data_IF_655035289617
#
_entry.id   IF_655035289617
#
_cell.length_a   1.000
_cell.length_b   1.000
_cell.length_c   1.000
_cell.angle_alpha   90.00
_cell.angle_beta   90.00
_cell.angle_gamma   90.00
#
_symmetry.space_group_name_H-M   'P 1'
#
loop_
_entity.id
_entity.type
_entity.pdbx_description
1 polymer ?
#
# COMPACT_ATOMS: atom_id res chain seq x y z
N UNK A 1 -19.03 27.86 -9.95
CA UNK A 1 -19.52 26.93 -9.67
C UNK A 1 -19.14 25.58 -9.91
N UNK A 2 -18.61 24.60 -9.74
CA UNK A 2 -18.03 23.45 -9.81
C UNK A 2 -18.89 22.38 -8.81
N UNK A 3 -19.47 21.55 -10.15
CA UNK A 3 -20.63 20.59 -9.94
C UNK A 3 -19.45 19.61 -9.02
N UNK A 4 -20.37 19.11 -7.80
CA UNK A 4 -19.73 18.47 -6.22
C UNK A 4 -19.82 17.12 -7.29
N UNK A 5 -20.56 16.69 -8.15
CA UNK A 5 -21.47 15.12 -8.50
C UNK A 5 -20.59 14.96 -10.02
N UNK A 6 -19.90 15.90 -10.78
CA UNK A 6 -19.06 15.83 -11.98
C UNK A 6 -18.08 14.56 -11.84
N UNK A 7 -18.88 13.47 -12.69
CA UNK A 7 -18.51 12.21 -12.58
C UNK A 7 -16.83 11.99 -13.02
N UNK A 8 -16.65 11.13 -11.65
CA UNK A 8 -14.81 11.35 -10.89
C UNK A 8 -14.40 10.22 -12.00
N UNK A 9 -15.33 9.36 -12.52
CA UNK A 9 -14.58 8.62 -13.47
C UNK A 9 -14.07 9.46 -15.00
N UNK A 10 -15.24 10.87 -15.32
CA UNK A 10 -14.61 12.02 -16.15
C UNK A 10 -13.26 12.43 -15.91
N UNK A 11 -12.81 12.16 -14.95
CA UNK A 11 -11.32 12.88 -14.43
C UNK A 11 -10.48 12.41 -14.68
N UNK A 12 -10.59 10.96 -14.56
CA UNK A 12 -9.47 9.63 -14.50
C UNK A 12 -8.82 9.96 -15.68
N UNK A 13 -7.36 9.44 -16.02
CA UNK A 13 -7.24 9.83 -17.59
C UNK A 13 -7.76 8.22 -18.18
N UNK A 14 -7.67 7.70 -19.26
CA UNK A 14 -8.61 6.86 -19.58
C UNK A 14 -7.88 5.55 -19.24
N UNK A 15 -6.61 5.75 -19.71
CA UNK A 15 -5.46 4.66 -19.19
C UNK A 15 -5.64 3.82 -17.61
N UNK A 16 -6.05 4.69 -16.69
CA UNK A 16 -6.69 4.65 -15.13
C UNK A 16 -7.92 3.76 -15.19
N UNK A 17 -9.29 4.76 -15.96
CA UNK A 17 -10.06 3.89 -15.99
C UNK A 17 -10.12 2.97 -16.53
N UNK A 18 -9.78 2.05 -17.72
CA UNK A 18 -9.42 1.01 -18.49
C UNK A 18 -8.83 0.04 -17.18
N UNK A 19 -7.54 0.51 -16.60
CA UNK A 19 -6.66 -0.19 -15.46
C UNK A 19 -7.85 -0.94 -14.68
N UNK A 20 -8.51 0.27 -14.09
CA UNK A 20 -9.44 0.03 -12.80
C UNK A 20 -10.59 -1.32 -13.13
N UNK A 21 -10.96 -1.07 -14.47
CA UNK A 21 -12.10 -1.69 -14.92
C UNK A 21 -11.68 -3.42 -15.23
N UNK A 22 -10.55 -3.00 -15.92
CA UNK A 22 -9.73 -4.45 -15.91
C UNK A 22 -9.38 -5.42 -14.89
N UNK A 23 -9.32 -4.70 -14.02
CA UNK A 23 -9.00 -5.02 -12.55
C UNK A 23 -10.30 -5.45 -12.00
N UNK A 24 -11.82 -5.58 -12.34
CA UNK A 24 -13.14 -6.13 -11.76
C UNK A 24 -13.38 -4.49 -10.65
N UNK A 25 -12.83 -3.29 -10.88
CA UNK A 25 -13.60 -2.24 -10.44
C UNK A 25 -15.18 -2.12 -10.78
N UNK A 26 -15.93 -1.85 -10.40
CA UNK A 26 -16.74 -1.25 -10.45
C UNK A 26 -17.62 0.26 -10.61
N UNK A 27 -17.68 0.32 -11.38
CA UNK A 27 -18.02 2.06 -11.26
C UNK A 27 -19.61 2.41 -10.55
N UNK A 28 -20.54 1.65 -10.51
CA UNK A 28 -21.82 1.72 -10.20
C UNK A 28 -22.60 1.29 -8.23
N UNK A 29 -21.24 0.47 -7.78
CA UNK A 29 -21.22 0.06 -6.60
C UNK A 29 -20.08 -0.41 -6.20
N UNK A 30 -19.83 0.39 -5.04
CA UNK A 30 -18.64 0.32 -4.61
C UNK A 30 -19.01 0.31 -2.68
N UNK A 31 -17.81 -0.70 -1.89
CA UNK A 31 -18.04 -1.30 -0.76
C UNK A 31 -17.28 0.19 -0.07
N UNK A 32 -17.27 0.39 1.44
CA UNK A 32 -16.44 1.19 2.01
C UNK A 32 -15.25 0.86 2.65
N UNK A 33 -15.08 -0.58 2.24
CA UNK A 33 -13.65 -0.96 2.73
C UNK A 33 -13.37 -2.35 1.99
N UNK A 34 -12.20 -2.97 2.34
CA UNK A 34 -11.80 -4.04 1.71
C UNK A 34 -11.32 -5.05 3.11
N UNK A 35 -11.19 -5.96 3.52
CA UNK A 35 -10.71 -6.49 4.07
C UNK A 35 -9.83 -7.96 3.88
N UNK A 36 -8.38 -8.29 4.44
CA UNK A 36 -7.67 -9.71 3.88
C UNK A 36 -6.25 -9.49 4.79
N UNK A 37 -6.67 -11.13 4.84
CA UNK A 37 -5.76 -11.59 6.07
C UNK A 37 -4.09 -12.14 4.85
N UNK A 38 -3.48 -12.33 5.93
CA UNK A 38 -1.63 -12.44 5.48
C UNK A 38 -0.69 -13.28 5.95
N UNK A 39 -0.17 -13.85 5.35
CA UNK A 39 1.09 -15.14 6.03
C UNK A 39 2.07 -14.29 5.21
N UNK A 40 3.64 -14.16 6.07
CA UNK A 40 4.42 -13.87 5.46
C UNK A 40 5.70 -13.82 5.79
N UNK A 41 6.55 -13.37 5.49
CA UNK A 41 7.68 -13.57 6.87
C UNK A 41 8.39 -11.84 6.16
N UNK A 42 9.06 -11.06 7.50
CA UNK A 42 9.89 -9.75 7.55
C UNK A 42 11.22 -10.07 8.23
N UNK A 43 12.05 -9.35 7.57
CA UNK A 43 13.61 -8.95 8.13
C UNK A 43 13.57 -7.85 8.93
N UNK A 44 14.10 -7.91 10.78
CA UNK A 44 13.96 -7.01 11.33
C UNK A 44 15.30 -5.60 10.96
N UNK A 45 16.18 -6.10 10.11
CA UNK A 45 16.83 -5.19 9.59
C UNK A 45 17.42 -5.77 7.99
N UNK A 46 17.86 -4.74 7.21
CA UNK A 46 18.44 -5.62 5.83
C UNK A 46 19.78 -6.46 6.25
N UNK A 47 20.37 -5.69 6.99
CA UNK A 47 21.38 -6.61 7.59
C UNK A 47 21.55 -7.94 8.08
N UNK A 48 20.16 -8.20 8.81
CA UNK A 48 19.53 -10.00 8.70
C UNK A 48 19.32 -10.90 8.26
N UNK A 49 20.12 -11.96 8.52
CA UNK A 49 19.77 -13.22 7.48
C UNK A 49 18.34 -14.03 7.83
N UNK A 50 17.87 -13.51 8.97
CA UNK A 50 16.31 -14.13 9.56
C UNK A 50 15.02 -13.43 9.10
N UNK A 51 14.50 -14.36 8.44
CA UNK A 51 12.99 -14.00 8.30
C UNK A 51 12.15 -14.38 8.92
N UNK A 52 11.51 -13.55 9.68
CA UNK A 52 10.38 -13.18 10.97
C UNK A 52 8.90 -13.71 10.20
N UNK A 53 8.51 -15.17 10.41
CA UNK A 53 7.20 -15.30 10.03
C UNK A 53 6.40 -14.40 11.13
N UNK A 54 5.38 -14.31 10.35
CA UNK A 54 4.51 -13.51 10.50
C UNK A 54 3.18 -13.62 10.31
N UNK A 55 1.73 -13.61 10.50
CA UNK A 55 0.20 -13.53 9.96
C UNK A 55 -0.10 -12.20 10.50
N UNK A 56 -0.82 -11.41 9.62
CA UNK A 56 -1.96 -10.37 9.82
C UNK A 56 -3.26 -10.30 8.93
N UNK A 57 -3.74 -9.12 9.70
CA UNK A 57 -5.18 -8.59 8.93
C UNK A 57 -5.14 -7.58 8.53
N UNK A 58 -5.50 -6.77 7.81
CA UNK A 58 -5.56 -5.69 7.15
C UNK A 58 -7.03 -5.18 6.62
N UNK A 59 -7.58 -3.99 6.68
CA UNK A 59 -8.29 -3.09 6.18
C UNK A 59 -7.53 -2.12 5.42
N UNK A 60 -8.29 -1.59 4.33
CA UNK A 60 -8.24 -0.50 3.69
C UNK A 60 -9.61 0.08 2.95
N UNK A 61 -9.79 1.33 3.18
CA UNK A 61 -10.57 2.04 2.76
C UNK A 61 -10.58 2.38 1.74
N UNK A 62 -11.70 2.11 0.74
CA UNK A 62 -12.08 2.59 -0.97
C UNK A 62 -12.00 3.93 -1.22
N UNK A 63 -12.40 4.62 0.19
CA UNK A 63 -12.75 6.50 -0.42
C UNK A 63 -11.88 7.32 0.08
N UNK A 64 -10.99 6.65 0.59
CA UNK A 64 -10.08 7.82 1.48
C UNK A 64 -8.68 6.71 1.62
N UNK A 65 -7.76 7.51 1.61
CA UNK A 65 -6.51 7.04 2.11
C UNK A 65 -6.49 6.67 3.46
N UNK A 66 -6.95 5.55 3.45
CA UNK A 66 -6.67 4.99 5.46
C UNK A 66 -6.70 3.40 5.35
N UNK A 67 -6.12 3.16 5.99
CA UNK A 67 -6.29 1.68 5.99
C UNK A 67 -5.62 1.17 7.96
N UNK A 68 -5.55 0.15 8.42
CA UNK A 68 -4.95 -0.59 9.64
C UNK A 68 -4.45 -2.16 9.11
N UNK A 69 -3.62 -2.27 9.54
CA UNK A 69 -2.61 -3.50 9.50
C UNK A 69 -2.03 -3.99 11.10
N UNK A 70 -2.41 -4.65 11.17
CA UNK A 70 -2.41 -5.70 12.48
C UNK A 70 -1.79 -7.14 12.31
N UNK A 71 -0.23 -7.04 12.24
CA UNK A 71 0.23 -8.44 11.93
C UNK A 71 0.93 -8.84 13.43
N UNK A 72 1.17 -10.11 13.65
CA UNK A 72 1.74 -11.28 14.93
C UNK A 72 2.68 -11.69 14.07
N UNK A 73 4.03 -12.09 14.81
CA UNK A 73 5.03 -12.42 14.73
C UNK A 73 5.29 -13.67 15.50
N UNK A 74 5.51 -14.78 14.90
CA UNK A 74 5.94 -16.06 15.15
C UNK A 74 7.70 -16.22 15.86
N UNK A 75 8.30 -17.32 16.79
CA UNK A 75 7.64 -18.27 17.57
C UNK A 75 6.42 -18.34 18.48
N UNK A 76 5.99 -17.11 18.89
CA UNK A 76 5.25 -17.10 20.13
C UNK A 76 4.05 -15.78 19.79
N UNK A 77 3.83 -15.07 19.07
CA UNK A 77 3.03 -14.09 18.93
C UNK A 77 3.38 -12.59 19.52
N UNK A 78 4.43 -13.05 20.97
CA UNK A 78 4.22 -11.72 21.21
C UNK A 78 4.88 -10.37 20.59
N UNK A 79 5.49 -10.31 19.41
CA UNK A 79 5.00 -9.20 18.74
C UNK A 79 3.99 -8.95 18.46
N UNK A 80 3.63 -8.00 18.28
CA UNK A 80 2.25 -7.12 17.69
C UNK A 80 2.79 -5.78 17.00
N UNK A 81 2.33 -5.40 15.90
CA UNK A 81 2.69 -4.52 14.82
C UNK A 81 1.57 -4.03 14.68
N UNK A 82 0.86 -2.97 14.50
CA UNK A 82 0.10 -1.56 14.03
C UNK A 82 0.48 -0.95 13.48
N UNK A 83 0.05 -0.75 12.21
CA UNK A 83 0.36 0.52 11.26
C UNK A 83 -1.25 0.57 10.76
N UNK A 84 -1.04 1.86 10.28
CA UNK A 84 -2.63 2.69 10.16
C UNK A 84 -2.40 4.31 9.75
N UNK A 85 -2.98 4.47 8.98
CA UNK A 85 -3.66 5.59 8.29
C UNK A 85 -4.68 6.01 8.31
N UNK A 86 -5.58 7.07 9.09
CA UNK A 86 -6.17 7.58 9.79
C UNK A 86 -6.49 9.18 9.64
N UNK A 87 -7.79 9.56 8.79
CA UNK A 87 -7.48 11.11 8.82
C UNK A 87 -6.04 11.78 8.64
N UNK A 88 -5.65 11.05 7.57
CA UNK A 88 -4.21 12.13 7.13
C UNK A 88 -3.10 11.30 8.20
N UNK A 89 -3.24 11.28 9.31
CA UNK A 89 -2.58 10.77 10.22
C UNK A 89 -2.11 9.43 10.36
N UNK A 90 -0.13 9.25 10.14
CA UNK A 90 0.06 7.94 10.53
C UNK A 90 0.11 7.55 11.99
N UNK A 91 0.01 6.03 11.98
CA UNK A 91 0.51 5.38 13.18
C UNK A 91 1.10 4.10 13.04
N UNK A 92 2.18 4.49 13.85
CA UNK A 92 3.08 3.16 14.18
C UNK A 92 3.26 2.47 15.38
N UNK A 93 2.49 1.74 15.90
CA UNK A 93 3.14 1.04 17.26
C UNK A 93 3.51 -0.55 16.90
N UNK A 94 4.64 -0.90 17.61
CA UNK A 94 5.06 -1.92 17.57
C UNK A 94 5.06 -2.86 19.34
N UNK A 95 4.84 -3.75 19.80
CA UNK A 95 4.25 -3.86 21.13
C UNK A 95 5.16 -5.22 20.98
N UNK A 96 6.39 -5.60 22.01
CA UNK A 96 6.42 -7.18 22.27
C UNK A 96 5.32 -7.47 23.49
N UNK A 97 5.31 -8.81 23.86
CA UNK A 97 4.96 -9.36 25.02
C UNK A 97 2.77 -9.04 24.53
N UNK A 98 2.55 -8.47 23.96
CA UNK A 98 1.13 -7.34 23.21
C UNK A 98 0.93 -6.81 24.37
N UNK A 99 1.95 -5.89 25.35
CA UNK A 99 1.41 -5.15 26.56
C UNK A 99 3.11 -4.35 26.35
N UNK A 100 4.32 -4.36 26.26
CA UNK A 100 5.15 -3.38 26.37
C UNK A 100 5.57 -2.91 24.97
N UNK A 101 5.52 -1.65 25.15
CA UNK A 101 5.83 -1.21 23.25
C UNK A 101 7.05 -1.29 23.36
N UNK A 102 7.34 -1.61 22.06
CA UNK A 102 8.54 -1.63 21.74
C UNK A 102 9.73 -0.59 21.29
N UNK A 103 8.14 0.22 20.25
CA UNK A 103 8.92 1.03 19.54
C UNK A 103 7.62 1.78 19.15
N UNK A 104 7.32 3.25 19.25
CA UNK A 104 6.29 4.12 18.92
C UNK A 104 6.62 5.63 17.90
N UNK A 105 6.95 5.42 16.44
CA UNK A 105 7.09 6.26 15.61
C UNK A 105 6.27 7.99 16.28
N UNK A 106 6.76 8.54 16.73
CA UNK A 106 6.12 9.86 16.92
C UNK A 106 5.62 10.69 15.78
N UNK A 107 4.09 10.69 15.96
CA UNK A 107 2.92 11.40 15.00
C UNK A 107 3.60 12.66 14.15
N UNK A 108 3.27 12.45 12.73
CA UNK A 108 4.42 13.66 12.18
C UNK A 108 4.19 13.50 10.66
N UNK A 109 4.44 14.37 9.99
CA UNK A 109 4.04 14.19 8.65
C UNK A 109 5.65 13.38 7.84
N UNK A 110 6.42 12.87 8.51
CA UNK A 110 6.93 12.26 7.75
C UNK A 110 6.71 10.99 8.05
N UNK A 111 5.64 10.74 8.99
CA UNK A 111 5.25 9.01 9.36
C UNK A 111 3.95 9.06 8.47
N UNK A 112 3.38 9.93 8.39
CA UNK A 112 1.82 10.02 7.49
C UNK A 112 2.46 10.28 5.78
N UNK A 113 3.54 10.67 5.46
CA UNK A 113 4.03 10.70 4.35
C UNK A 113 4.52 8.96 3.95
N UNK A 114 5.10 8.69 5.08
CA UNK A 114 5.70 7.17 4.64
C UNK A 114 4.33 5.99 4.72
N UNK A 115 3.05 6.31 5.01
CA UNK A 115 1.85 5.42 5.26
C UNK A 115 1.14 5.59 3.73
N UNK A 116 0.84 7.38 3.74
CA UNK A 116 0.17 7.31 2.31
C UNK A 116 1.20 6.94 0.69
N UNK A 117 2.55 7.03 1.19
CA UNK A 117 3.45 5.83 -0.31
C UNK A 117 2.87 4.48 0.09
N UNK A 118 3.03 3.76 1.52
CA UNK A 118 2.07 2.95 1.48
C UNK A 118 0.76 2.51 0.93
N UNK A 119 -0.24 3.05 1.10
CA UNK A 119 -1.32 3.45 0.72
C UNK A 119 -1.52 3.29 -0.87
N UNK A 120 -0.92 3.93 -1.40
CA UNK A 120 -0.63 3.87 -3.00
C UNK A 120 0.24 2.96 -3.43
N UNK A 121 0.78 2.70 -2.41
CA UNK A 121 1.78 1.46 -3.27
C UNK A 121 0.52 -0.10 -3.04
N UNK A 122 0.02 -0.32 -2.79
CA UNK A 122 -0.99 -1.36 -1.88
C UNK A 122 -2.94 -1.27 -2.79
N UNK A 123 -2.69 0.06 -3.47
CA UNK A 123 -3.90 0.39 -4.56
C UNK A 123 -4.35 -1.21 -5.19
N UNK A 124 -2.99 -2.29 -5.83
CA UNK A 124 -3.38 -3.62 -6.56
C UNK A 124 -4.23 -4.16 -5.52
N UNK A 125 -4.28 -4.27 -4.35
CA UNK A 125 -5.17 -4.84 -3.56
C UNK A 125 -6.20 -4.26 -3.40
N UNK A 126 -6.58 -3.41 -3.53
CA UNK A 126 -8.00 -2.15 -3.64
C UNK A 126 -8.03 -1.49 -5.12
N UNK A 127 -8.74 -2.25 -6.45
CA UNK A 127 -9.00 -1.67 -7.17
C UNK A 127 -10.38 -1.13 -7.41
N UNK A 128 -11.03 -0.71 -6.54
CA UNK A 128 -12.02 -0.20 -6.38
C UNK A 128 -11.42 1.47 -5.99
N UNK A 129 -10.24 1.21 -5.22
CA UNK A 129 -9.71 2.62 -4.74
C UNK A 129 -9.47 3.36 -6.01
N UNK A 130 -9.06 2.38 -7.31
CA UNK A 130 -8.49 3.56 -8.27
C UNK A 130 -9.64 4.81 -8.95
N UNK A 131 -11.16 3.87 -8.82
CA UNK A 131 -12.07 4.71 -9.29
C UNK A 131 -12.74 5.45 -8.14
N UNK A 132 -12.76 5.06 -7.07
CA UNK A 132 -13.71 6.08 -6.12
C UNK A 132 -12.96 6.77 -4.97
N UNK A 133 -11.73 6.55 -4.87
CA UNK A 133 -11.38 7.92 -4.05
C UNK A 133 -10.61 9.00 -4.67
N UNK A 134 -11.36 9.82 -4.06
CA UNK A 134 -10.90 11.20 -4.06
C UNK A 134 -9.77 12.01 -4.02
N UNK A 135 -9.05 11.41 -3.23
CA UNK A 135 -7.90 11.69 -2.35
C UNK A 135 -6.32 11.09 -3.60
N UNK A 136 -6.56 10.90 -4.66
CA UNK A 136 -5.96 10.43 -5.44
C UNK A 136 -6.33 11.34 -6.61
N UNK A 137 -4.64 11.35 -7.00
CA UNK A 137 -4.63 12.13 -8.71
C UNK A 137 -3.56 11.11 -9.62
N UNK A 138 -4.25 11.37 -10.96
CA UNK A 138 -3.27 10.30 -11.69
C UNK A 138 -3.04 10.76 -12.77
N UNK A 139 -1.65 9.92 -13.07
CA UNK A 139 -0.78 11.17 -14.55
C UNK A 139 -0.29 9.08 -15.28
N UNK A 140 -0.70 9.38 -16.38
CA UNK A 140 0.02 8.46 -17.77
C UNK A 140 1.28 9.00 -17.90
N UNK A 141 2.21 8.50 -17.63
CA UNK A 141 3.55 8.28 -17.46
C UNK A 141 3.99 7.70 -19.18
N UNK A 142 3.80 6.52 -19.30
CA UNK A 142 3.78 5.75 -20.53
C UNK A 142 2.71 5.17 -20.75
N UNK A 143 3.11 4.16 -21.72
CA UNK A 143 2.53 2.72 -22.12
C UNK A 143 1.99 1.94 -21.21
N UNK A 144 3.06 1.81 -20.13
CA UNK A 144 3.23 0.57 -19.38
C UNK A 144 3.54 1.60 -17.44
N UNK A 145 3.66 2.68 -17.81
CA UNK A 145 3.86 3.25 -16.55
C UNK A 145 2.98 4.42 -16.32
N UNK A 146 2.10 4.51 -14.61
CA UNK A 146 1.30 5.82 -14.45
C UNK A 146 1.71 5.86 -12.96
N UNK A 147 1.47 7.32 -13.27
CA UNK A 147 1.87 8.16 -11.40
C UNK A 147 0.36 7.93 -10.61
N UNK A 148 0.49 7.63 -9.34
CA UNK A 148 -0.68 8.25 -8.74
C UNK A 148 -0.22 8.73 -7.55
N UNK A 149 -0.54 10.27 -7.12
CA UNK A 149 -0.34 11.30 -5.91
C UNK A 149 -1.71 11.61 -5.17
N UNK A 150 -0.81 11.59 -4.08
CA UNK A 150 -2.09 11.85 -2.94
C UNK A 150 -0.98 13.06 -1.82
N UNK A 151 -1.87 13.24 -1.22
CA UNK A 151 -1.27 14.39 0.27
C UNK A 151 -1.36 15.66 -0.07
N UNK A 152 -0.93 16.99 0.99
CA UNK A 152 -0.80 18.09 0.63
C UNK A 152 0.70 18.24 1.48
N UNK A 153 1.05 19.55 0.96
CA UNK A 153 2.12 19.89 1.68
C UNK A 153 3.29 18.97 2.15
N UNK A 154 3.85 18.97 3.33
CA UNK A 154 5.11 18.58 3.63
C UNK A 154 4.74 16.78 3.75
N UNK A 155 3.49 16.39 2.88
CA UNK A 155 2.76 14.91 2.85
C UNK A 155 2.78 14.28 1.79
N UNK A 156 2.91 15.56 1.13
CA UNK A 156 2.52 15.31 -0.54
C UNK A 156 3.60 14.07 -1.12
N UNK A 157 2.98 12.85 -1.94
CA UNK A 157 3.79 11.92 -1.67
C UNK A 157 3.22 11.62 -3.86
N UNK A 158 4.07 10.54 -4.46
CA UNK A 158 4.14 10.27 -5.38
C UNK A 158 4.61 8.09 -5.43
N UNK A 159 3.74 7.96 -5.99
CA UNK A 159 3.82 6.55 -6.00
C UNK A 159 3.68 5.85 -7.72
N UNK A 160 5.01 5.55 -8.28
CA UNK A 160 4.97 5.12 -9.94
C UNK A 160 4.44 3.60 -9.58
N UNK A 161 3.50 3.07 -10.42
CA UNK A 161 3.09 1.66 -10.33
C UNK A 161 3.42 1.11 -11.96
N UNK A 162 4.03 0.31 -12.11
CA UNK A 162 4.45 -0.31 -13.66
C UNK A 162 3.20 -1.45 -13.68
N UNK A 163 2.56 -1.55 -15.50
CA UNK A 163 1.95 -2.48 -15.90
C UNK A 163 2.41 -3.80 -16.75
N UNK A 164 2.27 -4.93 -16.05
CA UNK A 164 2.77 -6.08 -16.99
C UNK A 164 2.35 -6.44 -18.45
N UNK A 165 2.42 -7.22 -19.00
CA UNK A 165 2.36 -7.86 -20.20
C UNK A 165 0.55 -7.54 -20.54
N UNK A 166 0.09 -7.83 -19.47
CA UNK A 166 -1.21 -8.62 -18.92
C UNK A 166 -2.28 -7.16 -18.64
N UNK A 167 -1.61 -6.06 -18.71
CA UNK A 167 -1.94 -4.85 -17.77
C UNK A 167 -2.07 -4.80 -16.22
N UNK A 168 -2.08 -5.79 -15.74
CA UNK A 168 -2.08 -6.03 -14.45
C UNK A 168 -0.96 -4.79 -13.22
N UNK A 169 -0.89 -4.35 -12.21
CA UNK A 169 -0.04 -3.84 -12.02
C UNK A 169 0.72 -4.76 -11.08
N UNK A 170 2.46 -4.85 -11.71
CA UNK A 170 3.41 -5.47 -11.06
C UNK A 170 4.28 -5.31 -10.01
N UNK A 171 4.33 -3.70 -10.16
CA UNK A 171 5.36 -2.97 -9.62
C UNK A 171 4.98 -1.71 -8.90
N UNK A 172 5.11 -1.51 -7.95
CA UNK A 172 5.04 -0.16 -6.94
C UNK A 172 6.32 0.35 -6.91
N UNK A 173 6.58 2.02 -7.22
CA UNK A 173 8.62 2.21 -6.77
C UNK A 173 8.17 3.43 -6.61
N UNK A 174 8.79 4.13 -5.56
CA UNK A 174 8.88 5.54 -4.87
C UNK A 174 10.41 5.69 -4.78
N UNK A 175 10.91 6.85 -5.23
CA UNK A 175 12.41 7.16 -5.46
C UNK A 175 12.86 7.78 -3.66
N UNK A 176 11.54 8.15 -3.22
CA UNK A 176 12.36 9.23 -1.98
C UNK A 176 11.16 8.22 -1.05
N UNK A 177 11.47 7.59 -0.53
CA UNK A 177 10.87 6.81 0.73
C UNK A 177 11.57 6.91 1.75
N UNK A 178 11.32 7.30 2.85
CA UNK A 178 12.05 7.39 4.34
C UNK A 178 12.14 6.45 4.74
N UNK A 179 13.34 5.63 5.28
CA UNK A 179 14.17 4.87 5.85
C UNK A 179 14.14 4.65 7.08
N UNK A 180 13.55 5.87 7.67
CA UNK A 180 13.65 6.37 9.21
C UNK A 180 12.75 7.15 9.19
N UNK A 181 11.56 6.97 10.27
CA UNK A 181 10.96 7.87 11.21
C UNK A 181 11.40 8.98 12.04
N UNK A 182 12.79 8.95 12.25
CA UNK A 182 13.55 9.95 13.48
C UNK A 182 14.60 10.81 12.59
N UNK A 183 15.01 11.22 12.97
CA UNK A 183 16.27 12.32 12.49
C UNK A 183 17.71 10.78 12.25
N UNK A 184 18.43 11.30 11.46
CA UNK A 184 18.52 11.46 10.26
C UNK A 184 17.35 11.37 9.43
N UNK A 185 16.39 11.70 8.67
CA UNK A 185 15.85 11.22 8.04
C UNK A 185 16.64 10.73 6.32
N UNK A 186 17.04 9.56 6.00
CA UNK A 186 17.55 8.86 4.98
C UNK A 186 16.57 8.77 4.35
N UNK A 187 16.34 9.25 3.04
CA UNK A 187 15.18 8.44 1.96
C UNK A 187 15.90 7.84 0.59
N UNK A 188 15.55 6.75 0.25
CA UNK A 188 15.87 5.99 -0.39
C UNK A 188 14.51 5.61 -1.22
N UNK A 189 15.42 4.92 -2.33
CA UNK A 189 14.16 4.04 -3.32
C UNK A 189 13.41 2.89 -2.72
N UNK A 190 12.08 2.75 -2.80
CA UNK A 190 11.45 1.72 -2.44
C UNK A 190 10.56 0.93 -3.51
N UNK A 191 10.41 -0.29 -3.34
CA UNK A 191 9.67 -0.29 -4.42
C UNK A 191 8.62 -1.78 -4.03
N UNK A 192 7.82 -2.12 -4.06
CA UNK A 192 6.67 -3.35 -4.22
C UNK A 192 6.48 -4.29 -5.38
N UNK A 193 6.70 -4.98 -5.40
CA UNK A 193 6.58 -6.11 -6.27
C UNK A 193 4.96 -6.85 -6.25
N UNK A 194 4.15 -7.41 -6.68
CA UNK A 194 2.87 -8.32 -7.33
C UNK A 194 3.17 -8.83 -7.92
N UNK A 195 2.50 -10.43 -7.60
CA UNK A 195 2.28 -11.43 -8.29
C UNK A 195 1.28 -12.58 -8.11
N UNK A 196 0.86 -13.42 -9.06
CA UNK A 196 -0.08 -14.30 -8.65
C UNK A 196 -0.95 -13.90 -8.46
N UNK A 197 -1.59 -12.98 -9.23
CA UNK A 197 -3.00 -12.86 -9.53
C UNK A 197 -4.24 -13.50 -9.36
N UNK A 198 -5.30 -13.39 -8.34
CA UNK A 198 -6.37 -14.49 -8.86
C UNK A 198 -7.76 -13.64 -8.94
N UNK A 199 -8.87 -14.26 -9.15
CA UNK A 199 -10.05 -13.35 -9.23
C UNK A 199 -10.67 -13.55 -7.77
N UNK A 200 -10.77 -12.60 -7.07
CA UNK A 200 -11.88 -13.08 -5.45
C UNK A 200 -12.86 -12.19 -5.89
N UNK A 201 -14.28 -12.24 -5.34
CA UNK A 201 -15.19 -12.03 -5.64
C UNK A 201 -15.53 -10.58 -6.84
N UNK A 202 -14.84 -11.10 -7.92
CA UNK A 202 -15.15 -10.61 -9.58
C UNK A 202 -13.72 -9.20 -9.44
N UNK A 203 -12.81 -9.62 -8.22
CA UNK A 203 -11.17 -8.23 -8.46
C UNK A 203 -10.72 -9.39 -8.81
N UNK A 204 -9.80 -8.60 -9.98
CA UNK A 204 -8.18 -9.02 -9.78
C UNK A 204 -7.62 -8.42 -8.70
N UNK A 205 -7.09 -9.60 -7.75
CA UNK A 205 -6.16 -9.47 -6.45
C UNK A 205 -4.79 -10.24 -6.43
N UNK A 206 -3.48 -9.36 -6.45
CA UNK A 206 -2.64 -10.38 -6.55
C UNK A 206 -2.20 -10.83 -4.84
N UNK A 207 -1.51 -12.37 -4.97
CA UNK A 207 -1.93 -13.34 -3.94
C UNK A 207 -1.09 -13.11 -3.43
N UNK A 208 0.52 -12.96 -4.15
CA UNK A 208 1.64 -12.75 -3.80
C UNK A 208 2.32 -10.94 -3.71
N UNK A 209 2.88 -11.05 -2.67
CA UNK A 209 3.34 -9.42 -2.84
C UNK A 209 4.76 -9.60 -2.64
N UNK A 210 6.27 -8.43 -2.28
CA UNK A 210 7.69 -8.19 -1.90
C UNK A 210 7.51 -7.14 -1.93
N UNK A 211 8.45 -6.44 -0.77
CA UNK A 211 8.82 -5.33 -0.86
C UNK A 211 10.37 -4.92 -0.27
N UNK A 212 10.85 -4.15 -0.88
CA UNK A 212 12.15 -3.62 -0.63
C UNK A 212 12.39 -2.15 -1.03
N UNK A 213 13.96 -2.45 -0.27
CA UNK A 213 14.95 -1.34 -0.60
C UNK A 213 15.79 -1.42 -2.37
N UNK A 214 15.97 -0.50 -3.02
CA UNK A 214 16.79 -0.31 -4.07
C UNK A 214 17.85 0.16 -3.91
N UNK A 215 19.28 -0.80 -3.82
CA UNK A 215 20.35 -0.61 -3.50
C UNK A 215 21.76 -0.44 -4.45
N UNK A 216 22.20 0.10 -5.29
CA UNK A 216 23.19 0.14 -5.41
C UNK A 216 22.75 -0.39 -6.89
N UNK A 217 21.52 -0.21 -7.12
CA UNK A 217 20.56 -0.34 -8.64
C UNK A 217 20.06 -2.39 -8.31
N UNK A 218 20.05 -3.05 -7.07
CA UNK A 218 19.63 -4.19 -6.41
C UNK A 218 18.62 -3.93 -5.41
N UNK A 219 17.65 -4.68 -5.75
CA UNK A 219 16.20 -4.58 -5.14
C UNK A 219 16.71 -5.70 -3.56
N UNK A 220 16.75 -5.37 -2.78
CA UNK A 220 17.11 -5.81 -0.87
C UNK A 220 15.18 -6.30 -0.41
N UNK A 221 14.66 -7.20 -0.35
CA UNK A 221 13.76 -7.60 -0.14
C UNK A 221 13.55 -7.71 1.52
N UNK A 222 12.79 -6.98 2.09
CA UNK A 222 12.72 -6.70 3.57
C UNK A 222 11.64 -7.26 4.19
N UNK A 223 10.25 -7.79 3.46
CA UNK A 223 8.78 -8.26 3.46
C UNK A 223 8.77 -8.89 2.18
N UNK A 224 8.21 -10.22 2.39
CA UNK A 224 7.54 -11.12 1.83
C UNK A 224 6.08 -10.98 1.68
N UNK A 225 4.88 -11.16 1.37
CA UNK A 225 3.77 -11.73 2.25
C UNK A 225 2.41 -12.62 0.57
N UNK A 226 1.85 -13.55 1.15
CA UNK A 226 0.47 -14.17 0.77
C UNK A 226 -0.85 -13.56 1.42
N UNK A 227 -1.71 -12.90 0.19
CA UNK A 227 -2.92 -13.06 0.38
C UNK A 227 -3.83 -14.38 0.73
N UNK A 228 -4.10 -14.70 1.95
CA UNK A 228 -4.96 -15.73 2.27
C UNK A 228 -6.40 -15.40 2.03
N UNK A 229 -6.92 -14.48 2.68
CA UNK A 229 -8.48 -14.07 2.40
C UNK A 229 -8.45 -12.82 1.89
N UNK A 230 -9.75 -12.37 1.03
CA UNK A 230 -9.68 -10.83 0.28
C UNK A 230 -11.68 -11.29 0.55
N UNK A 231 -12.11 -9.65 1.03
CA UNK A 231 -13.36 -9.87 1.54
C UNK A 231 -14.26 -8.03 1.34
N UNK A 232 -14.72 -7.88 0.40
CA UNK A 232 -15.52 -7.13 0.56
C UNK A 232 -16.16 -6.85 2.43
N UNK A 233 -15.88 -4.90 2.55
CA UNK A 233 -16.73 -4.50 3.85
C UNK A 233 -17.38 -3.85 4.19
#
# INVERSE_FOLDING_TARGET
>A
MIDPDANILSRLPQVVLDLALSHGADPAYTFDAVGFSQRGSMRVSLKSRFWLPFTARQTMSIKSCAFTWNARFLPLGYMTVTDELVDGGGRLDVTALGIFPVARSKPGAALARGELIRYLAELPLVPDAILHNRDLDWREIDASTIAVTSGSDDTACEVILGLGPDRRIVSAFCANRAASTTPPFVSMPWRGVFSDYRQVSGRWIPTAAQVGWVINGREESYWQGRNQSWEPL
#
